data_IF_901414193141
#
_entry.id   IF_901414193141
#
_cell.length_a   1.000
_cell.length_b   1.000
_cell.length_c   1.000
_cell.angle_alpha   90.00
_cell.angle_beta   90.00
_cell.angle_gamma   90.00
#
_symmetry.space_group_name_H-M   'P 1'
#
loop_
_entity.id
_entity.type
_entity.pdbx_description
1 polymer ?
#
# COMPACT_ATOMS: atom_id res chain seq x y z
N UNK A 1 -2.62 6.95 76.33
CA UNK A 1 -1.97 7.10 74.72
C UNK A 1 -0.72 5.97 74.11
N UNK A 2 -1.04 4.54 73.70
CA UNK A 2 -0.22 4.33 73.05
C UNK A 2 -0.45 3.28 71.29
N UNK A 3 -1.85 3.02 71.87
CA UNK A 3 -2.13 2.34 71.15
C UNK A 3 -2.42 2.50 69.97
N UNK A 4 -3.07 3.89 69.74
CA UNK A 4 -3.35 4.90 67.84
C UNK A 4 -1.73 4.69 67.22
N UNK A 5 -0.60 5.24 67.67
CA UNK A 5 0.18 4.84 67.34
C UNK A 5 1.13 3.53 66.23
N UNK A 6 0.00 2.60 66.80
CA UNK A 6 0.73 1.38 66.06
C UNK A 6 -0.43 1.15 64.40
N UNK A 7 -1.64 1.33 64.78
CA UNK A 7 -2.43 1.37 63.65
C UNK A 7 -2.03 2.32 62.48
N UNK A 8 -2.21 3.81 62.99
CA UNK A 8 -1.85 4.61 61.54
C UNK A 8 -0.47 4.26 61.48
N UNK A 9 0.73 3.98 61.61
CA UNK A 9 1.61 3.28 61.33
C UNK A 9 1.28 2.23 60.52
N UNK A 10 0.26 1.15 61.00
CA UNK A 10 -0.17 0.00 59.62
C UNK A 10 -0.78 0.54 58.61
N UNK A 11 -1.66 1.34 58.80
CA UNK A 11 -1.94 1.75 57.67
C UNK A 11 -1.09 2.59 56.29
N UNK A 12 -0.48 3.27 57.07
CA UNK A 12 0.56 4.56 56.19
C UNK A 12 1.64 3.53 55.30
N UNK A 13 1.76 2.20 56.02
CA UNK A 13 2.73 1.49 55.31
C UNK A 13 1.54 0.75 54.28
N UNK A 14 0.70 0.36 54.21
CA UNK A 14 -0.45 -0.37 53.12
C UNK A 14 -0.54 0.88 52.37
N UNK A 15 -0.94 1.77 52.56
CA UNK A 15 -1.42 2.77 51.64
C UNK A 15 0.25 3.56 50.92
N UNK A 16 1.30 3.31 51.82
CA UNK A 16 2.23 3.29 50.56
C UNK A 16 2.56 2.40 49.53
N UNK A 17 2.65 0.94 50.05
CA UNK A 17 2.69 0.11 49.24
C UNK A 17 1.24 -0.21 48.18
N UNK A 18 0.39 0.14 48.46
CA UNK A 18 -1.07 0.75 47.43
C UNK A 18 -0.47 1.73 46.56
N UNK A 19 0.41 2.34 46.88
CA UNK A 19 0.32 3.86 45.66
C UNK A 19 1.80 3.31 45.02
N UNK A 20 2.57 2.68 46.03
CA UNK A 20 3.46 2.31 44.86
C UNK A 20 3.15 1.25 44.03
N UNK A 21 2.90 0.33 44.37
CA UNK A 21 1.95 -0.33 43.44
C UNK A 21 1.51 -0.11 42.13
N UNK A 22 0.45 1.10 42.34
CA UNK A 22 -0.14 1.62 41.19
C UNK A 22 0.53 2.33 40.66
N UNK A 23 1.72 3.13 41.26
CA UNK A 23 2.74 3.97 40.22
C UNK A 23 3.49 3.10 39.46
N UNK A 24 3.69 1.72 39.68
CA UNK A 24 4.48 0.88 39.02
C UNK A 24 3.57 0.71 37.58
N UNK A 25 2.53 -0.06 38.17
CA UNK A 25 1.50 -0.19 37.02
C UNK A 25 1.25 0.76 35.90
N UNK A 26 1.20 1.78 36.28
CA UNK A 26 1.12 2.87 35.82
C UNK A 26 2.12 3.33 34.79
N UNK A 27 3.45 3.18 34.93
CA UNK A 27 4.27 3.25 34.57
C UNK A 27 4.58 2.25 33.73
N UNK A 28 4.39 0.99 33.91
CA UNK A 28 4.33 -0.11 32.99
C UNK A 28 3.88 -0.13 31.72
N UNK A 29 2.13 0.64 32.10
CA UNK A 29 1.16 0.87 31.18
C UNK A 29 1.89 1.84 29.93
N UNK A 30 1.97 2.65 30.85
CA UNK A 30 2.93 3.91 30.11
C UNK A 30 3.81 3.61 28.56
N UNK A 31 4.74 2.80 29.40
CA UNK A 31 6.03 2.12 28.67
C UNK A 31 5.35 1.39 27.77
N UNK A 32 4.61 0.57 28.25
CA UNK A 32 3.84 -0.50 27.03
C UNK A 32 3.15 0.29 25.70
N UNK A 33 2.34 1.15 26.07
CA UNK A 33 1.29 2.48 24.96
C UNK A 33 2.79 2.90 24.13
N UNK A 34 4.00 3.32 25.16
CA UNK A 34 5.44 3.61 24.31
C UNK A 34 5.41 3.29 23.20
N UNK A 35 6.05 1.96 23.84
CA UNK A 35 6.66 0.96 23.28
C UNK A 35 5.60 0.65 21.80
N UNK A 36 4.08 0.06 21.92
CA UNK A 36 3.27 -0.51 20.78
C UNK A 36 3.21 0.77 20.04
N UNK A 37 3.11 1.98 20.26
CA UNK A 37 3.69 3.06 19.34
C UNK A 37 5.13 3.50 18.58
N UNK A 38 5.95 3.08 19.44
CA UNK A 38 7.24 2.47 18.62
C UNK A 38 7.36 1.47 17.47
N UNK A 39 6.48 -0.05 17.81
CA UNK A 39 6.17 -0.94 16.77
C UNK A 39 5.55 -0.52 15.83
N UNK A 40 4.37 0.16 16.18
CA UNK A 40 3.26 0.65 15.52
C UNK A 40 4.11 1.82 14.44
N UNK A 41 4.86 2.91 14.67
CA UNK A 41 5.56 3.43 13.64
C UNK A 41 6.83 2.73 13.37
N UNK A 42 7.53 1.62 13.92
CA UNK A 42 8.47 0.89 13.40
C UNK A 42 7.88 -0.32 12.68
N UNK A 43 6.72 -0.56 12.36
CA UNK A 43 5.86 -1.72 11.71
C UNK A 43 6.81 -1.64 10.18
N UNK A 44 7.59 -2.47 10.01
CA UNK A 44 7.46 -2.73 8.34
C UNK A 44 6.24 -3.21 8.01
N UNK A 45 6.10 -2.39 7.17
CA UNK A 45 4.67 -2.67 6.33
C UNK A 45 5.03 -4.49 5.57
N UNK A 46 4.13 -5.09 6.36
CA UNK A 46 4.84 -6.91 6.09
C UNK A 46 5.04 -6.87 5.23
N UNK A 47 6.43 -7.75 4.96
CA UNK A 47 6.74 -7.60 3.32
C UNK A 47 6.11 -8.72 2.92
N UNK A 48 5.30 -8.43 1.98
CA UNK A 48 3.96 -9.97 1.60
C UNK A 48 3.82 -9.52 0.50
N UNK A 49 4.58 -8.52 -0.24
CA UNK A 49 5.06 -8.78 -2.00
C UNK A 49 6.08 -8.99 -2.15
N UNK A 50 6.65 -9.94 -2.69
CA UNK A 50 8.34 -10.37 -3.41
C UNK A 50 8.55 -11.16 -4.02
N UNK A 51 8.58 -10.71 -5.49
CA UNK A 51 9.27 -11.64 -6.35
C UNK A 51 10.15 -11.64 -6.90
N UNK A 52 10.85 -13.42 -6.53
CA UNK A 52 12.64 -13.44 -6.76
C UNK A 52 12.82 -13.60 -8.22
N UNK A 53 13.68 -12.78 -9.07
CA UNK A 53 14.38 -12.60 -9.88
C UNK A 53 15.74 -13.68 -10.31
N UNK A 54 16.49 -13.87 -9.73
CA UNK A 54 17.40 -14.80 -9.56
C UNK A 54 17.21 -16.01 -10.53
N UNK A 55 18.07 -16.76 -11.50
CA UNK A 55 17.93 -18.52 -11.40
C UNK A 55 18.48 -19.19 -10.64
N UNK A 56 17.48 -19.98 -10.89
CA UNK A 56 18.22 -21.35 -9.64
C UNK A 56 17.17 -21.55 -8.42
N UNK A 57 16.10 -21.58 -7.84
CA UNK A 57 15.93 -22.90 -7.23
C UNK A 57 14.40 -22.99 -7.39
N UNK A 58 13.69 -24.64 -7.75
CA UNK A 58 12.80 -25.02 -8.23
C UNK A 58 11.19 -24.90 -7.46
N UNK A 59 11.18 -23.39 -6.95
CA UNK A 59 9.78 -22.69 -6.78
C UNK A 59 8.75 -23.39 -7.77
N UNK A 60 7.55 -23.98 -7.31
CA UNK A 60 6.83 -24.00 -8.48
C UNK A 60 6.18 -22.41 -8.77
N UNK A 61 6.50 -21.56 -10.02
CA UNK A 61 6.22 -20.34 -10.81
C UNK A 61 5.18 -20.59 -11.26
N UNK A 62 3.80 -21.12 -10.11
CA UNK A 62 2.14 -21.52 -10.12
C UNK A 62 1.50 -20.03 -10.65
N UNK A 63 1.50 -19.53 -11.69
CA UNK A 63 0.57 -18.28 -11.37
C UNK A 63 -1.11 -18.78 -11.46
N UNK A 64 -1.56 -17.89 -10.92
CA UNK A 64 -3.15 -18.20 -10.72
C UNK A 64 -3.98 -16.54 -11.03
N UNK A 65 -5.08 -16.92 -11.29
CA UNK A 65 -5.93 -15.65 -11.43
C UNK A 65 -6.29 -15.34 -10.23
N UNK A 66 -6.77 -14.14 -10.20
CA UNK A 66 -7.53 -13.41 -8.85
C UNK A 66 -9.10 -13.26 -9.18
N UNK A 67 -10.14 -13.22 -8.80
CA UNK A 67 -11.94 -12.77 -8.54
C UNK A 67 -11.43 -11.42 -9.70
N UNK A 68 -12.25 -12.22 -11.06
CA UNK A 68 -12.87 -10.66 -11.44
C UNK A 68 -13.81 -9.56 -10.82
N UNK A 69 -12.90 -8.39 -11.01
CA UNK A 69 -13.84 -7.80 -10.67
C UNK A 69 -14.16 -6.70 -11.45
N UNK A 70 -15.62 -6.03 -11.59
CA UNK A 70 -15.98 -5.06 -12.37
C UNK A 70 -15.41 -3.78 -12.28
N UNK A 71 -15.13 -3.17 -13.43
CA UNK A 71 -14.62 -1.95 -14.03
C UNK A 71 -15.81 -1.03 -13.97
N UNK A 72 -16.29 0.11 -12.75
CA UNK A 72 -17.32 0.70 -12.34
C UNK A 72 -17.92 1.69 -13.78
N UNK A 73 -19.11 1.74 -14.36
CA UNK A 73 -19.05 1.93 -15.71
C UNK A 73 -18.37 1.73 -16.87
N UNK A 74 -18.04 0.67 -16.87
CA UNK A 74 -17.30 0.22 -17.87
C UNK A 74 -17.92 -1.17 -18.79
N UNK A 75 -17.85 -1.61 -19.74
CA UNK A 75 -17.87 -3.65 -20.29
C UNK A 75 -16.82 -4.14 -19.42
N UNK A 76 -15.67 -3.54 -18.85
CA UNK A 76 -14.95 -4.39 -18.56
C UNK A 76 -14.58 -5.16 -17.24
N UNK A 77 -14.25 -6.82 -17.00
CA UNK A 77 -13.78 -6.76 -15.74
C UNK A 77 -11.88 -7.08 -15.35
N UNK A 78 -11.63 -6.69 -14.62
CA UNK A 78 -10.05 -6.77 -14.28
C UNK A 78 -9.61 -8.57 -13.68
N UNK A 79 -8.77 -8.65 -13.55
CA UNK A 79 -8.41 -9.92 -13.37
C UNK A 79 -6.73 -9.97 -12.30
N UNK A 80 -6.02 -10.30 -11.41
CA UNK A 80 -5.10 -10.37 -11.07
C UNK A 80 -4.70 -11.83 -11.68
N UNK A 81 -3.34 -10.92 -12.01
CA UNK A 81 -2.03 -12.42 -12.62
C UNK A 81 -1.45 -12.36 -11.36
N UNK A 82 -1.34 -13.40 -10.56
CA UNK A 82 -0.76 -13.33 -9.08
C UNK A 82 0.11 -14.76 -9.31
N UNK A 83 1.54 -14.52 -8.83
CA UNK A 83 2.09 -15.26 -8.65
C UNK A 83 3.07 -15.81 -7.39
N UNK A 84 2.23 -17.08 -6.77
CA UNK A 84 2.26 -17.91 -6.04
C UNK A 84 4.08 -17.74 -5.15
N UNK A 85 4.09 -18.12 -4.02
CA UNK A 85 5.28 -18.36 -3.48
C UNK A 85 4.70 -19.68 -2.85
N UNK A 86 5.22 -20.66 -3.18
CA UNK A 86 4.86 -22.02 -1.96
C UNK A 86 6.23 -21.82 -0.88
N UNK A 87 5.20 -21.54 0.30
CA UNK A 87 6.23 -21.55 1.97
C UNK A 87 5.31 -22.81 2.45
N UNK A 88 5.96 -24.11 2.34
CA UNK A 88 5.34 -25.10 2.69
C UNK A 88 4.61 -24.63 4.12
N UNK A 89 2.88 -24.51 3.90
CA UNK A 89 2.39 -24.36 5.08
C UNK A 89 1.22 -24.88 4.80
N UNK A 90 0.43 -25.69 5.20
CA UNK A 90 -1.21 -25.85 5.05
C UNK A 90 -2.56 -25.01 5.01
N UNK A 91 -2.95 -25.17 3.85
CA UNK A 91 -4.51 -25.24 4.47
C UNK A 91 -5.52 -23.54 3.90
N UNK A 92 -4.99 -23.00 2.92
CA UNK A 92 -6.28 -21.66 2.60
C UNK A 92 -6.43 -21.53 0.90
N UNK A 93 -7.13 -21.92 0.54
CA UNK A 93 -8.24 -21.95 -0.93
C UNK A 93 -8.19 -20.32 -0.90
N UNK A 94 -7.73 -19.13 -0.44
CA UNK A 94 -7.83 -17.88 -0.14
C UNK A 94 -6.62 -17.58 0.33
N UNK A 95 -5.99 -16.71 -0.91
CA UNK A 95 -4.46 -15.48 -0.77
C UNK A 95 -5.57 -14.61 0.14
N UNK A 96 -4.93 -13.70 0.95
CA UNK A 96 -5.21 -12.61 1.71
C UNK A 96 -4.64 -11.47 0.52
N UNK A 97 -5.41 -10.56 0.78
CA UNK A 97 -4.72 -9.20 -0.10
C UNK A 97 -3.43 -8.72 0.26
N UNK A 98 -2.88 -9.25 1.41
CA UNK A 98 -1.69 -8.59 1.73
C UNK A 98 -0.41 -9.55 0.80
N UNK A 99 -0.59 -11.09 0.31
CA UNK A 99 -0.05 -11.54 0.34
C UNK A 99 0.41 -11.97 -1.38
N UNK A 100 0.40 -11.08 -2.75
CA UNK A 100 -0.40 -11.49 -3.68
C UNK A 100 0.52 -10.70 -4.73
N UNK A 101 1.22 -11.36 -4.82
CA UNK A 101 2.52 -10.61 -6.07
C UNK A 101 1.68 -10.92 -7.03
N UNK A 102 0.97 -9.80 -7.28
CA UNK A 102 0.30 -9.09 -8.70
C UNK A 102 1.68 -8.61 -9.23
N UNK A 103 1.63 -9.88 -10.49
CA UNK A 103 2.60 -9.16 -11.29
C UNK A 103 1.84 -8.61 -12.82
N UNK A 104 0.73 -8.87 -13.00
CA UNK A 104 -0.06 -8.41 -14.10
C UNK A 104 -1.64 -7.81 -13.83
N UNK A 105 -2.42 -7.16 -14.96
CA UNK A 105 -3.42 -7.55 -14.89
C UNK A 105 -4.24 -7.53 -16.21
N UNK A 106 -5.33 -8.82 -15.85
CA UNK A 106 -5.99 -9.01 -17.22
C UNK A 106 -7.07 -8.18 -17.60
N UNK A 107 -7.48 -7.64 -18.42
CA UNK A 107 -8.53 -7.11 -19.08
C UNK A 107 -9.70 -8.00 -19.50
N UNK A 108 -10.76 -8.15 -19.47
CA UNK A 108 -11.80 -8.87 -20.42
C UNK A 108 -12.97 -8.25 -20.73
N UNK A 109 -13.05 -7.73 -22.00
CA UNK A 109 -14.35 -7.20 -22.54
C UNK A 109 -15.61 -8.01 -22.12
N UNK A 110 -16.40 -7.66 -21.81
CA UNK A 110 -17.79 -8.89 -21.44
C UNK A 110 -18.84 -8.91 -22.04
N UNK A 111 -18.89 -7.80 -22.95
CA UNK A 111 -19.51 -7.82 -24.02
C UNK A 111 -18.99 -8.77 -25.60
N UNK A 112 -17.86 -8.58 -26.17
CA UNK A 112 -16.89 -8.92 -27.11
C UNK A 112 -16.11 -10.47 -27.03
N UNK A 113 -16.19 -10.87 -25.48
CA UNK A 113 -15.06 -11.58 -24.60
C UNK A 113 -13.79 -11.43 -25.31
N UNK A 114 -13.43 -10.01 -25.65
CA UNK A 114 -11.65 -10.49 -25.70
C UNK A 114 -10.57 -10.05 -24.84
N UNK A 115 -9.64 -10.69 -24.28
CA UNK A 115 -8.74 -10.27 -23.35
C UNK A 115 -7.87 -9.79 -23.94
N UNK A 116 -7.41 -9.13 -22.74
CA UNK A 116 -6.05 -8.05 -23.22
C UNK A 116 -5.38 -7.95 -21.70
N UNK A 117 -3.92 -8.18 -21.68
CA UNK A 117 -2.87 -7.75 -20.56
C UNK A 117 -2.39 -6.66 -20.91
N UNK A 118 -2.56 -6.10 -19.34
CA UNK A 118 -2.20 -4.70 -19.01
C UNK A 118 -0.85 -4.16 -19.67
N UNK A 119 0.12 -5.29 -19.49
CA UNK A 119 1.55 -5.02 -19.97
C UNK A 119 2.13 -6.55 -20.83
N UNK A 120 3.16 -6.77 -21.34
CA UNK A 120 3.80 -7.84 -21.78
C UNK A 120 4.33 -8.12 -20.51
N UNK A 121 3.74 -10.13 -20.30
CA UNK A 121 4.93 -10.73 -19.57
C UNK A 121 4.74 -10.96 -18.00
N UNK A 122 5.87 -10.78 -17.21
CA UNK A 122 5.38 -10.73 -15.77
C UNK A 122 6.65 -10.03 -15.01
N UNK A 123 7.28 -9.55 -15.70
CA UNK A 123 8.66 -8.81 -15.26
C UNK A 123 8.49 -7.49 -14.38
N UNK A 124 7.07 -7.14 -13.70
CA UNK A 124 6.80 -6.21 -12.89
C UNK A 124 6.13 -6.88 -11.72
N UNK A 125 6.38 -6.06 -10.59
CA UNK A 125 5.54 -6.35 -9.37
C UNK A 125 4.65 -5.24 -9.56
N UNK A 126 2.87 -5.49 -9.16
CA UNK A 126 2.17 -4.38 -9.09
C UNK A 126 1.67 -4.27 -7.61
N UNK A 127 1.96 -3.05 -7.09
CA UNK A 127 2.08 -3.03 -5.45
C UNK A 127 0.56 -2.27 -5.44
N UNK A 128 0.09 -1.24 -6.18
CA UNK A 128 -0.95 -0.92 -5.89
C UNK A 128 -1.87 -0.44 -7.37
N UNK A 129 -3.75 -0.08 -7.25
CA UNK A 129 -3.74 0.51 -8.77
C UNK A 129 -5.02 1.04 -8.36
N UNK A 130 -4.69 2.63 -8.48
CA UNK A 130 -5.93 3.69 -8.32
C UNK A 130 -6.95 3.81 -9.59
N UNK A 131 -7.98 3.73 -9.47
CA UNK A 131 -9.10 4.12 -10.59
C UNK A 131 -8.96 5.71 -10.69
N UNK A 132 -9.42 6.32 -11.81
CA UNK A 132 -9.75 7.78 -12.00
C UNK A 132 -10.87 7.57 -12.58
N UNK A 133 -11.57 8.59 -12.06
CA UNK A 133 -13.41 8.56 -12.52
C UNK A 133 -13.29 9.93 -13.28
N UNK A 134 -14.51 9.97 -14.55
CA UNK A 134 -14.94 11.19 -15.28
C UNK A 134 -15.00 12.06 -14.42
N UNK A 135 -15.97 11.66 -12.84
CA UNK A 135 -16.29 13.08 -12.35
C UNK A 135 -15.97 12.50 -10.83
N UNK A 136 -16.23 13.69 -9.87
CA UNK A 136 -15.79 13.79 -8.44
C UNK A 136 -17.23 12.98 -7.74
N UNK A 137 -16.97 12.13 -6.30
CA UNK A 137 -18.09 11.61 -5.76
C UNK A 137 -18.99 12.43 -5.44
N UNK A 138 -20.08 13.10 -5.48
CA UNK A 138 -20.99 14.24 -4.96
C UNK A 138 -22.03 13.55 -3.95
N UNK A 139 -22.10 11.89 -3.98
CA UNK A 139 -23.03 11.07 -3.57
C UNK A 139 -22.77 9.89 -3.39
N UNK A 140 -23.47 9.09 -2.03
CA UNK A 140 -22.63 7.71 -1.68
C UNK A 140 -23.34 7.25 -3.31
N UNK A 141 -24.45 7.28 -4.07
CA UNK A 141 -25.28 6.83 -4.79
C UNK A 141 -24.71 7.00 -6.20
N UNK A 142 -24.06 8.14 -6.61
CA UNK A 142 -23.48 8.48 -7.32
C UNK A 142 -22.66 7.87 -8.80
N UNK A 143 -23.41 7.31 -10.01
CA UNK A 143 -22.77 6.08 -10.80
C UNK A 143 -21.60 7.15 -11.13
N UNK A 144 -20.08 6.62 -11.33
CA UNK A 144 -19.63 6.80 -11.91
C UNK A 144 -18.77 6.09 -12.78
N UNK A 145 -18.23 6.56 -13.76
CA UNK A 145 -17.25 5.53 -15.10
C UNK A 145 -15.69 6.23 -14.90
N UNK A 146 -14.57 4.64 -14.73
CA UNK A 146 -13.47 4.68 -14.84
C UNK A 146 -12.61 5.10 -15.71
N UNK A 147 -11.88 6.02 -15.73
CA UNK A 147 -11.73 6.54 -17.64
C UNK A 147 -9.77 6.08 -17.25
N UNK A 148 -9.82 5.78 -16.62
CA UNK A 148 -8.13 5.55 -16.39
C UNK A 148 -7.51 5.14 -15.09
N UNK A 149 -6.61 4.04 -14.87
CA UNK A 149 -6.07 3.86 -14.03
C UNK A 149 -4.34 4.21 -13.71
N UNK A 150 -3.95 4.79 -12.23
CA UNK A 150 -2.53 4.69 -12.18
C UNK A 150 -2.58 3.31 -11.49
N UNK A 151 -1.16 3.02 -11.27
CA UNK A 151 -0.64 1.92 -10.60
C UNK A 151 0.68 2.92 -10.27
N UNK A 152 1.04 1.84 -8.76
CA UNK A 152 2.78 1.87 -8.59
C UNK A 152 3.24 -0.04 -8.72
N UNK A 153 4.06 0.56 -9.67
CA UNK A 153 4.79 -0.87 -9.86
C UNK A 153 6.63 -0.95 -9.25
N UNK A 154 6.64 -2.27 -9.52
CA UNK A 154 8.30 -2.19 -9.21
C UNK A 154 8.36 -2.72 -10.29
N UNK A 155 9.47 -2.67 -11.10
CA UNK A 155 10.49 -3.62 -12.54
C UNK A 155 11.99 -3.97 -12.21
N UNK A 156 12.24 -3.26 -11.25
CA UNK A 156 14.20 -3.25 -11.05
C UNK A 156 14.30 -3.72 -9.24
N UNK A 157 14.81 -4.49 -9.46
CA UNK A 157 15.98 -4.43 -8.20
C UNK A 157 16.89 -3.59 -8.07
N UNK A 158 16.59 -2.46 -7.20
CA UNK A 158 17.11 -1.34 -6.36
C UNK A 158 18.03 -1.76 -5.61
N UNK A 159 18.09 -2.89 -4.47
CA UNK A 159 18.59 -3.31 -3.26
C UNK A 159 19.65 -3.90 -3.50
N UNK A 160 19.63 -4.99 -4.21
CA UNK A 160 20.91 -6.25 -4.82
C UNK A 160 19.83 -7.05 -4.22
N UNK A 161 18.97 -7.81 -3.81
CA UNK A 161 18.63 -8.79 -2.96
C UNK A 161 18.10 -9.60 -3.70
N UNK A 162 17.61 -9.30 -5.08
CA UNK A 162 17.16 -10.46 -6.12
C UNK A 162 15.76 -10.54 -6.24
N UNK A 163 14.90 -9.61 -5.77
CA UNK A 163 13.88 -9.82 -5.16
C UNK A 163 13.07 -8.11 -6.11
N UNK A 164 11.80 -8.48 -6.94
CA UNK A 164 11.37 -7.15 -6.68
C UNK A 164 10.07 -6.79 -5.52
N UNK A 165 9.90 -5.72 -4.88
CA UNK A 165 9.53 -6.14 -3.64
C UNK A 165 9.24 -4.11 -3.81
N UNK A 166 8.33 -4.05 -2.18
CA UNK A 166 8.34 -2.30 -1.68
C UNK A 166 9.75 -1.71 -1.46
N UNK A 167 10.52 -2.17 -1.19
CA UNK A 167 12.01 -1.84 -0.91
C UNK A 167 12.48 -1.57 -2.20
N UNK A 168 12.07 -1.92 -2.97
CA UNK A 168 12.72 -1.21 -4.37
C UNK A 168 11.88 0.55 -4.78
N UNK A 169 13.15 0.90 -5.73
CA UNK A 169 12.13 2.34 -6.45
C UNK A 169 11.12 1.67 -7.07
N UNK A 170 10.25 2.59 -7.31
CA UNK A 170 8.87 2.16 -8.13
C UNK A 170 8.83 3.00 -9.14
N UNK A 171 7.73 2.56 -9.76
CA UNK A 171 7.72 3.71 -10.74
C UNK A 171 5.70 3.67 -10.56
N UNK A 172 5.61 4.90 -11.02
CA UNK A 172 4.15 5.55 -11.11
C UNK A 172 3.79 5.17 -12.70
N UNK A 173 2.82 4.12 -12.84
CA UNK A 173 2.36 3.96 -14.74
C UNK A 173 0.97 4.28 -14.52
N UNK A 174 0.71 4.45 -15.48
CA UNK A 174 -0.92 4.33 -16.03
C UNK A 174 -1.20 4.23 -17.03
N UNK A 175 -2.77 3.57 -17.48
CA UNK A 175 -3.55 3.04 -18.39
C UNK A 175 -4.69 3.63 -18.83
N UNK A 176 -5.20 3.21 -19.28
CA UNK A 176 -6.76 3.49 -20.10
C UNK A 176 -7.47 2.69 -19.04
N UNK A 177 -8.82 2.65 -19.07
CA UNK A 177 -9.96 1.93 -18.10
C UNK A 177 -10.10 0.79 -19.02
N UNK A 178 -9.58 0.37 -20.25
CA UNK A 178 -9.45 -0.85 -20.31
C UNK A 178 -8.21 -2.05 -20.31
N UNK A 179 -7.34 -0.95 -19.70
CA UNK A 179 -5.55 -1.66 -19.86
C UNK A 179 -4.40 -1.03 -20.94
N UNK A 180 -5.61 -0.59 -22.25
CA UNK A 180 -5.15 0.18 -23.08
C UNK A 180 -3.67 1.39 -22.87
N UNK A 181 -2.61 1.59 -23.37
CA UNK A 181 -2.05 2.48 -23.43
C UNK A 181 -1.29 2.85 -22.17
N UNK A 182 -0.86 1.37 -21.41
CA UNK A 182 0.16 1.56 -20.33
C UNK A 182 1.46 1.93 -20.45
N UNK A 183 2.07 3.02 -19.67
CA UNK A 183 2.79 3.48 -19.85
C UNK A 183 3.43 3.92 -18.61
N UNK A 184 4.66 4.29 -18.26
CA UNK A 184 5.12 4.92 -16.80
C UNK A 184 5.41 6.18 -16.84
N UNK A 185 4.81 6.52 -15.84
CA UNK A 185 4.48 8.25 -15.99
C UNK A 185 6.12 9.10 -15.18
N UNK A 186 6.45 8.36 -14.10
CA UNK A 186 7.63 8.96 -13.19
C UNK A 186 8.74 7.41 -12.76
N UNK A 187 9.53 7.15 -13.23
CA UNK A 187 10.33 6.53 -12.40
C UNK A 187 11.23 6.74 -11.37
N UNK A 188 11.72 5.46 -10.69
CA UNK A 188 12.93 5.79 -9.56
C UNK A 188 12.42 6.55 -8.82
N UNK A 189 11.01 6.44 -7.74
CA UNK A 189 10.46 6.68 -6.73
C UNK A 189 10.78 6.29 -5.75
N UNK A 190 11.18 6.96 -4.66
CA UNK A 190 11.63 6.21 -3.28
C UNK A 190 10.28 6.04 -2.79
N UNK A 191 9.51 6.84 -2.82
CA UNK A 191 8.14 6.51 -1.65
C UNK A 191 7.28 7.20 -2.17
N UNK A 192 5.83 6.77 -2.54
CA UNK A 192 4.88 6.80 -2.59
C UNK A 192 4.19 7.33 -1.68
N UNK A 193 3.58 8.66 -1.36
CA UNK A 193 2.90 9.08 -0.32
C UNK A 193 1.12 9.15 -0.32
N UNK A 194 1.43 9.53 -1.65
CA UNK A 194 -0.59 9.74 -2.00
C UNK A 194 -0.76 10.07 -3.61
N UNK A 195 -1.69 9.06 -4.23
CA UNK A 195 -2.55 9.14 -5.07
C UNK A 195 -3.84 9.51 -5.50
N UNK A 196 -4.30 10.80 -5.58
CA UNK A 196 -5.82 11.06 -5.30
C UNK A 196 -6.22 12.20 -6.42
N UNK A 197 -7.73 11.31 -7.25
CA UNK A 197 -8.07 12.44 -7.57
C UNK A 197 -9.03 13.55 -6.90
N UNK A 198 -8.34 14.75 -7.41
CA UNK A 198 -8.85 15.98 -6.43
C UNK A 198 -9.58 16.93 -7.35
N UNK A 199 -9.56 16.83 -8.52
CA UNK A 199 -10.74 17.62 -9.79
C UNK A 199 -11.40 16.47 -10.59
N UNK A 200 -12.28 16.79 -11.23
CA UNK A 200 -13.12 16.28 -12.37
C UNK A 200 -11.87 15.69 -13.68
N UNK A 201 -11.18 16.95 -13.63
CA UNK A 201 -10.00 16.68 -14.28
C UNK A 201 -8.81 16.11 -13.87
N UNK A 202 -8.13 16.39 -13.09
CA UNK A 202 -6.67 16.02 -12.35
C UNK A 202 -7.03 14.87 -11.09
N UNK A 203 -5.45 14.32 -11.46
CA UNK A 203 -5.32 13.43 -10.22
C UNK A 203 -3.77 14.57 -9.74
N UNK A 204 -4.03 14.02 -8.28
CA UNK A 204 -3.10 14.42 -7.83
C UNK A 204 -2.02 13.45 -7.12
N UNK A 205 -0.13 13.32 -7.68
CA UNK A 205 0.17 12.39 -6.55
C UNK A 205 1.53 12.97 -6.39
N UNK A 206 1.89 12.67 -4.49
CA UNK A 206 2.86 12.95 -3.68
C UNK A 206 3.92 11.95 -3.69
N UNK A 207 4.51 12.11 -3.61
CA UNK A 207 6.15 11.34 -3.67
C UNK A 207 7.56 11.62 -3.59
N UNK A 208 8.03 10.95 -2.85
CA UNK A 208 9.88 11.74 -2.69
C UNK A 208 10.69 10.61 -4.06
N UNK A 209 11.03 11.76 -4.42
CA UNK A 209 12.27 11.39 -4.78
C UNK A 209 13.41 11.88 -5.26
N UNK A 210 14.66 11.89 -5.35
CA UNK A 210 16.20 12.54 -4.65
C UNK A 210 16.10 12.86 -3.72
N UNK A 211 15.35 12.56 -2.96
CA UNK A 211 15.55 13.15 -1.12
C UNK A 211 14.54 14.05 -1.22
N UNK A 212 13.42 14.83 -2.09
CA UNK A 212 13.10 15.69 -2.67
C UNK A 212 11.71 15.13 -2.22
N UNK A 213 10.92 15.70 -1.73
CA UNK A 213 9.23 15.58 -1.77
C UNK A 213 8.56 16.26 -3.10
N UNK A 214 7.75 15.74 -3.54
CA UNK A 214 7.02 16.47 -5.13
C UNK A 214 5.94 16.54 -5.01
N UNK A 215 5.08 17.51 -5.40
CA UNK A 215 3.63 17.52 -5.93
C UNK A 215 3.36 17.21 -7.01
N UNK A 216 2.75 16.83 -7.67
CA UNK A 216 2.53 16.15 -9.07
C UNK A 216 1.08 16.18 -9.84
N UNK A 217 0.76 17.21 -10.72
CA UNK A 217 -0.46 16.99 -10.87
C UNK A 217 -0.70 16.41 -12.84
N UNK A 218 -1.49 15.77 -12.60
CA UNK A 218 -1.68 14.78 -14.06
C UNK A 218 -3.09 15.22 -14.66
N UNK A 219 -3.29 15.61 -15.82
CA UNK A 219 -4.56 15.49 -16.52
C UNK A 219 -5.61 13.78 -16.73
N UNK A 220 -6.73 14.47 -16.13
CA UNK A 220 -7.66 13.47 -16.90
C UNK A 220 -8.24 13.42 -17.79
N UNK A 221 -8.51 12.12 -19.01
CA UNK A 221 -8.54 11.02 -18.79
C UNK A 221 -7.35 10.64 -18.71
N UNK A 222 -6.35 11.78 -19.87
CA UNK A 222 -5.05 11.13 -20.75
C UNK A 222 -3.99 11.39 -19.88
N UNK A 223 -3.69 11.16 -18.46
CA UNK A 223 -2.57 11.23 -17.61
C UNK A 223 -1.58 11.72 -18.04
N UNK A 224 -1.62 13.20 -18.58
CA UNK A 224 -0.90 14.09 -19.02
C UNK A 224 0.21 14.76 -17.95
N UNK A 225 1.16 15.22 -17.62
CA UNK A 225 1.72 15.69 -16.28
C UNK A 225 1.37 17.53 -17.24
N UNK A 226 0.91 18.07 -15.51
CA UNK A 226 0.22 19.33 -15.68
C UNK A 226 1.29 20.59 -15.28
N UNK A 227 1.61 20.31 -13.95
CA UNK A 227 2.62 20.89 -13.20
C UNK A 227 3.15 20.19 -11.97
N UNK A 228 4.29 20.52 -11.48
CA UNK A 228 5.46 19.80 -10.45
C UNK A 228 5.76 20.45 -9.31
N UNK A 229 5.85 20.62 -8.24
CA UNK A 229 6.18 21.50 -7.37
C UNK A 229 6.83 20.72 -6.23
N UNK A 230 8.11 21.27 -5.37
CA UNK A 230 8.55 20.31 -5.02
C UNK A 230 7.99 21.23 -3.32
N UNK A 231 7.51 20.34 -2.08
CA UNK A 231 6.86 20.45 -1.20
C UNK A 231 7.78 20.68 0.18
N UNK A 232 7.56 22.20 0.51
CA UNK A 232 8.80 22.66 1.42
C UNK A 232 8.65 22.08 2.54
N UNK A 233 9.78 21.66 3.05
CA UNK A 233 10.17 20.98 4.56
C UNK A 233 9.84 21.44 5.12
N UNK A 234 9.01 21.21 6.50
CA UNK A 234 8.65 22.16 7.60
C UNK A 234 9.90 21.99 8.10
N UNK A 235 10.23 23.22 8.98
CA UNK A 235 11.25 23.40 9.62
C UNK A 235 11.07 22.98 11.20
N UNK A 236 11.52 21.89 11.79
CA UNK A 236 10.97 21.20 13.03
C UNK A 236 12.17 22.77 13.93
N UNK A 237 11.47 23.59 14.44
CA UNK A 237 12.09 24.77 15.42
C UNK A 237 12.46 23.73 16.69
#
# INVERSE_FOLDING_TARGET
>A
MRSSDRFFRGVWRFNAFAIAGAAVLFIGLILFVAASFIYDQARPHRVTNVVNVGAQEAVSNEFSLGTPGAISGTPYVQLSLIRGQSSGGSGSLYPKRSDLNVVNFLFVNVSTNEPRWLFEGVGQLIIDSYPMFNRMKAASDDARTVVGRLYIVVDKDTNGDQRLSEHDAVALAASAADGTGYRKLIEGIEQVYSVQQVAEDKALVLYLKDKQTFSQLFSLPGMQPLKQAIIPKVGLN
#
